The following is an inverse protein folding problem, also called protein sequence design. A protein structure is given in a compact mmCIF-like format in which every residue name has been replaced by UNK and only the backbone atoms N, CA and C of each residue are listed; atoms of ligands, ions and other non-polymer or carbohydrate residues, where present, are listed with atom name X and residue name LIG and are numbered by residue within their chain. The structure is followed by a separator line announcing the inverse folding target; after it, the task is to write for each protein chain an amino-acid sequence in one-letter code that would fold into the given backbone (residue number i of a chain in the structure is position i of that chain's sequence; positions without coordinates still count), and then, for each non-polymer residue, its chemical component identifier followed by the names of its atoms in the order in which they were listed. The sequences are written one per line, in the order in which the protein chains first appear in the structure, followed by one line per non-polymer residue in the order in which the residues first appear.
data_IF_591526053112
#
_entry.id   IF_591526053112
#
_cell.length_a   1.000
_cell.length_b   1.000
_cell.length_c   1.000
_cell.angle_alpha   90.00
_cell.angle_beta   90.00
_cell.angle_gamma   90.00
#
_symmetry.space_group_name_H-M   'P 1'
#
loop_
_entity.id
_entity.type
_entity.pdbx_description
1 polymer ?
#
# COMPACT_ATOMS: atom_id res chain seq x y z
N UNK A 1 -13.86 8.60 10.43
CA UNK A 1 -13.90 7.96 9.11
C UNK A 1 -14.24 6.79 9.81
N UNK A 2 -15.76 6.60 9.02
CA UNK A 2 -16.57 5.36 9.36
C UNK A 2 -15.76 4.10 8.92
N UNK A 3 -15.30 3.22 9.75
CA UNK A 3 -14.72 1.80 8.77
C UNK A 3 -15.73 1.04 8.96
N UNK A 4 -17.09 0.56 7.40
CA UNK A 4 -17.78 -0.11 7.19
C UNK A 4 -17.26 -1.61 6.98
N UNK A 5 -17.00 -2.36 7.88
CA UNK A 5 -17.36 -3.91 7.71
C UNK A 5 -15.99 -4.68 6.45
N UNK A 6 -14.98 -5.53 7.03
CA UNK A 6 -14.33 -6.28 6.82
C UNK A 6 -14.68 -7.30 5.41
N UNK A 7 -13.72 -7.31 4.76
CA UNK A 7 -13.69 -8.38 3.61
C UNK A 7 -13.68 -7.59 1.86
N UNK A 8 -12.16 -7.18 1.57
CA UNK A 8 -12.12 -7.76 0.05
C UNK A 8 -13.04 -8.47 -0.69
N UNK A 9 -13.99 -8.63 -0.96
CA UNK A 9 -14.60 -8.95 -2.29
C UNK A 9 -14.09 -8.54 -2.99
N UNK A 10 -13.22 -8.05 -3.78
CA UNK A 10 -12.78 -7.67 -5.38
C UNK A 10 -12.37 -8.99 -6.34
N UNK A 11 -13.58 -8.82 -6.92
CA UNK A 11 -13.59 -9.05 -8.62
C UNK A 11 -12.31 -8.76 -8.91
N UNK A 12 -11.35 -9.59 -9.43
CA UNK A 12 -10.18 -9.81 -10.28
C UNK A 12 -9.07 -8.98 -9.66
N UNK A 13 -8.83 -8.00 -9.57
CA UNK A 13 -7.18 -7.44 -10.10
C UNK A 13 -7.43 -5.60 -9.32
N UNK A 14 -7.38 -5.57 -7.53
CA UNK A 14 -7.24 -4.70 -7.13
C UNK A 14 -6.12 -4.28 -7.33
N UNK A 15 -5.59 -3.65 -7.83
CA UNK A 15 -3.90 -3.08 -7.11
C UNK A 15 -3.86 -2.52 -6.04
N UNK A 16 -3.17 -2.92 -4.88
CA UNK A 16 -2.64 -2.41 -3.55
C UNK A 16 -1.72 -2.00 -3.44
N UNK A 17 -1.20 -0.34 -3.58
CA UNK A 17 -0.03 0.36 -4.17
C UNK A 17 0.22 1.90 -2.43
N UNK A 18 1.17 1.71 -2.41
CA UNK A 18 1.53 2.32 -1.23
C UNK A 18 2.79 3.30 -2.31
N UNK A 19 2.40 4.65 -1.88
CA UNK A 19 3.47 5.80 -3.24
C UNK A 19 4.65 6.22 -1.31
N UNK A 20 5.85 6.23 -1.64
CA UNK A 20 6.76 6.68 -1.21
C UNK A 20 7.98 7.65 -1.16
N UNK A 21 9.00 8.02 -0.80
CA UNK A 21 10.17 8.66 -1.37
C UNK A 21 11.14 7.55 -1.87
N UNK A 22 12.63 7.93 -2.03
CA UNK A 22 13.36 6.75 -2.37
C UNK A 22 14.45 7.12 -1.18
N UNK A 23 14.55 8.15 -0.47
CA UNK A 23 14.99 7.96 0.92
C UNK A 23 14.45 7.22 2.24
N UNK A 24 12.96 7.34 1.67
CA UNK A 24 12.32 5.82 2.75
C UNK A 24 12.64 4.64 2.57
N UNK A 25 13.39 4.41 1.02
CA UNK A 25 12.95 2.71 0.73
C UNK A 25 13.85 1.93 1.84
N UNK A 26 15.13 2.36 1.96
CA UNK A 26 15.86 1.22 2.77
C UNK A 26 15.45 0.83 4.01
N UNK A 27 15.04 2.03 5.13
CA UNK A 27 13.96 1.92 6.14
C UNK A 27 12.95 0.80 5.78
N UNK A 28 11.96 0.82 4.84
CA UNK A 28 10.99 0.09 4.61
C UNK A 28 11.34 -1.30 4.48
N UNK A 29 12.43 -0.95 3.91
CA UNK A 29 13.08 -2.68 3.30
C UNK A 29 13.70 -3.19 4.39
N UNK A 30 14.29 -3.04 5.58
CA UNK A 30 14.56 -3.29 6.64
C UNK A 30 13.88 -3.44 7.72
N UNK A 31 12.72 -2.62 8.23
CA UNK A 31 11.60 -2.61 9.13
C UNK A 31 10.23 -3.01 8.45
N UNK A 32 9.33 -2.87 7.12
CA UNK A 32 8.48 -3.06 6.69
C UNK A 32 7.81 -1.33 6.68
N UNK A 33 6.59 -1.12 5.96
CA UNK A 33 5.88 -0.18 6.14
C UNK A 33 5.27 -0.13 7.71
N UNK A 34 5.29 1.03 8.05
CA UNK A 34 4.46 0.85 9.28
C UNK A 34 3.76 2.12 8.85
N UNK A 35 2.29 2.44 9.97
CA UNK A 35 1.80 3.02 10.05
C UNK A 35 2.25 4.39 10.60
N UNK A 36 3.83 4.08 11.50
CA UNK A 36 4.02 5.70 12.33
C UNK A 36 3.01 5.75 13.08
N UNK A 37 2.97 7.50 13.30
CA UNK A 37 1.63 8.07 14.04
C UNK A 37 0.14 8.01 14.00
N UNK A 38 -0.06 7.18 12.82
CA UNK A 38 -1.26 7.09 12.55
C UNK A 38 -2.15 5.33 12.67
N UNK A 39 -3.12 5.21 12.50
CA UNK A 39 -3.86 4.10 13.08
C UNK A 39 -3.23 2.98 12.20
N UNK A 40 -3.51 3.43 10.81
CA UNK A 40 -3.67 2.52 9.97
C UNK A 40 -2.32 2.84 8.56
N UNK A 41 -1.62 1.99 8.16
CA UNK A 41 -1.34 1.87 6.53
C UNK A 41 -2.47 2.09 5.48
N UNK A 42 -2.11 3.20 4.75
CA UNK A 42 -3.01 3.23 3.44
C UNK A 42 -2.18 2.94 2.37
N UNK A 43 -3.11 2.48 1.65
CA UNK A 43 -2.60 1.92 0.32
C UNK A 43 -3.76 2.70 -1.12
N UNK A 44 -3.48 2.72 -1.88
CA UNK A 44 -4.66 3.56 -2.93
C UNK A 44 -4.85 2.09 -3.96
N UNK A 45 -6.20 1.92 -4.23
CA UNK A 45 -6.62 0.88 -5.11
C UNK A 45 -6.40 0.94 -6.73
N UNK A 46 -5.68 2.02 -6.82
CA UNK A 46 -5.00 2.33 -8.27
C UNK A 46 -3.23 3.05 -8.47
N UNK A 47 -3.23 2.94 -9.97
CA UNK A 47 -2.05 3.68 -9.79
C UNK A 47 -2.27 4.81 -10.40
N UNK A 48 -1.40 5.90 -9.91
CA UNK A 48 -1.11 7.12 -10.69
C UNK A 48 -1.19 7.39 -12.16
N UNK A 49 -1.88 8.05 -12.63
CA UNK A 49 -2.35 8.60 -14.10
C UNK A 49 -1.86 9.75 -13.99
N UNK A 50 -1.05 10.36 -15.35
CA UNK A 50 -0.72 11.38 -16.01
C UNK A 50 -2.00 12.62 -15.28
N UNK A 51 -1.41 13.31 -14.18
CA UNK A 51 -2.40 14.21 -13.88
C UNK A 51 -3.34 14.25 -13.06
N UNK A 52 -3.84 12.75 -12.57
CA UNK A 52 -5.12 12.56 -11.64
C UNK A 52 -4.28 12.34 -10.09
N UNK A 53 -5.15 13.08 -9.01
CA UNK A 53 -5.11 12.90 -7.71
C UNK A 53 -5.76 11.35 -7.46
N UNK A 54 -4.76 10.56 -6.82
CA UNK A 54 -5.05 9.34 -6.55
C UNK A 54 -5.39 9.22 -4.55
N UNK A 55 -6.85 9.08 -4.60
CA UNK A 55 -6.91 9.21 -2.86
C UNK A 55 -6.06 8.07 -2.16
N UNK A 56 -5.13 8.37 -1.31
CA UNK A 56 -4.51 8.07 -0.30
C UNK A 56 -3.22 7.94 -0.98
N UNK A 57 -2.66 8.70 -1.87
CA UNK A 57 -1.32 8.65 -2.30
C UNK A 57 -0.92 10.30 -2.74
N UNK A 58 0.01 10.71 -2.46
CA UNK A 58 0.65 11.86 -2.68
C UNK A 58 1.22 12.22 -3.94
N UNK A 59 1.31 12.95 -4.82
CA UNK A 59 1.48 13.55 -6.04
C UNK A 59 3.10 13.43 -6.34
N UNK A 60 3.76 13.66 -5.25
CA UNK A 60 5.11 13.68 -5.79
C UNK A 60 6.02 12.23 -5.03
N UNK A 61 5.69 11.38 -4.96
CA UNK A 61 6.22 10.08 -4.39
C UNK A 61 6.83 9.74 -5.94
N UNK A 62 7.93 9.18 -5.23
CA UNK A 62 9.17 8.43 -6.59
C UNK A 62 9.29 6.97 -6.51
N UNK A 63 8.55 6.43 -5.80
CA UNK A 63 8.15 4.83 -5.34
C UNK A 63 7.14 4.38 -5.06
N UNK A 64 6.97 3.29 -5.61
CA UNK A 64 5.42 2.51 -5.62
C UNK A 64 5.54 1.15 -4.99
N UNK A 65 5.25 0.91 -3.28
CA UNK A 65 5.38 -0.63 -3.18
C UNK A 65 3.66 -1.35 -3.22
N UNK A 66 4.15 -2.30 -3.58
CA UNK A 66 2.61 -3.70 -4.01
C UNK A 66 2.74 -4.60 -3.35
N UNK A 67 1.20 -4.44 -2.48
CA UNK A 67 1.10 -5.20 -1.91
C UNK A 67 0.74 -6.82 -2.20
N UNK A 68 0.88 -7.77 -2.37
CA UNK A 68 0.70 -9.20 -2.41
C UNK A 68 -0.54 -9.41 -1.51
N UNK A 69 -1.80 -8.72 -2.14
CA UNK A 69 -2.93 -9.18 -1.35
C UNK A 69 -3.61 -10.59 -0.83
N UNK A 70 -3.20 -11.28 -1.77
CA UNK A 70 -3.33 -12.67 -1.46
C UNK A 70 -3.00 -13.16 -0.50
N UNK A 71 -1.64 -13.16 -0.59
CA UNK A 71 -0.97 -13.92 0.79
C UNK A 71 -1.03 -12.92 1.98
N UNK A 72 -1.47 -11.72 1.95
CA UNK A 72 -1.76 -10.38 3.05
C UNK A 72 -2.76 -11.14 4.02
N UNK A 73 -4.05 -11.70 3.13
CA UNK A 73 -4.93 -11.67 3.57
C UNK A 73 -5.07 -13.40 4.25
N UNK A 74 -4.46 -14.01 3.30
CA UNK A 74 -3.93 -15.95 3.54
C UNK A 74 -3.22 -15.87 4.90
N UNK A 75 -2.63 -15.15 5.45
CA UNK A 75 -1.62 -14.88 6.11
C UNK A 75 -2.67 -14.22 7.51
N UNK A 76 -3.92 -13.65 7.55
CA UNK A 76 -4.38 -12.77 8.39
C UNK A 76 -4.82 -11.73 8.51
N UNK A 77 -3.91 -10.77 7.52
CA UNK A 77 -3.67 -9.72 7.32
C UNK A 77 -5.09 -8.65 7.18
N UNK A 78 -5.74 -7.80 7.73
CA UNK A 78 -7.24 -7.25 7.48
C UNK A 78 -7.26 -5.97 6.95
N UNK A 79 -7.59 -5.86 5.83
CA UNK A 79 -7.89 -4.87 5.13
C UNK A 79 -9.23 -4.51 4.25
N UNK A 80 -9.40 -3.01 5.06
CA UNK A 80 -10.42 -2.48 4.78
C UNK A 80 -10.49 -1.23 3.49
N UNK A 81 -12.09 -1.28 2.86
CA UNK A 81 -11.87 -0.38 2.65
C UNK A 81 -12.93 1.18 2.68
N UNK A 82 -12.33 2.02 2.70
CA UNK A 82 -12.98 3.62 3.11
C UNK A 82 -13.70 3.63 2.08
N UNK A 83 -15.24 4.72 2.29
CA UNK A 83 -15.99 5.03 0.77
C UNK A 83 -15.18 5.76 0.20
N UNK A 84 -13.84 6.61 0.27
CA UNK A 84 -12.78 7.38 -0.39
C UNK A 84 -12.47 6.19 -1.64
N UNK A 85 -12.88 4.85 -1.50
CA UNK A 85 -11.81 3.79 -2.07
C UNK A 85 -10.14 3.53 -1.54
N UNK A 86 -9.46 4.49 -0.45
CA UNK A 86 -8.75 4.27 0.05
C UNK A 86 -8.61 2.70 1.24
N UNK A 87 -7.18 2.20 0.66
CA UNK A 87 -7.57 0.77 1.06
C UNK A 87 -6.74 1.16 2.85
N UNK A 88 -7.14 0.70 3.45
CA UNK A 88 -6.43 0.21 5.19
C UNK A 88 -6.40 -0.87 5.73
N UNK A 89 -5.33 -0.78 6.52
CA UNK A 89 -4.58 -1.92 7.25
C UNK A 89 -3.94 -1.83 8.52
N UNK A 90 -3.86 -2.15 9.75
CA UNK A 90 -3.47 -1.89 10.90
C UNK A 90 -2.15 -2.82 10.78
N UNK A 91 -1.89 -3.59 9.55
CA UNK A 91 -0.92 -4.68 9.35
C UNK A 91 -0.39 -5.43 10.85
N UNK A 92 0.14 -6.52 10.97
CA UNK A 92 0.63 -6.86 12.18
C UNK A 92 1.56 -5.94 12.99
N UNK A 93 0.67 -5.99 14.21
CA UNK A 93 1.38 -4.97 15.46
C UNK A 93 1.71 -3.27 14.57
N UNK A 94 1.23 -3.08 13.80
CA UNK A 94 1.53 -1.72 13.36
C UNK A 94 2.54 -1.52 12.20
N UNK A 95 2.23 -2.67 11.32
CA UNK A 95 3.70 -2.99 10.64
C UNK A 95 2.80 -3.72 8.96
N UNK A 96 3.31 -3.75 8.02
CA UNK A 96 3.19 -4.39 6.88
C UNK A 96 5.02 -4.70 6.85
N UNK A 97 4.51 -6.09 7.14
CA UNK A 97 6.52 -6.53 6.64
C UNK A 97 6.61 -6.25 4.89
N UNK A 98 8.16 -6.89 4.62
CA UNK A 98 8.31 -6.62 3.42
C UNK A 98 8.20 -7.86 2.48
N UNK A 99 7.66 -9.13 3.45
CA UNK A 99 7.51 -10.37 3.00
C UNK A 99 5.84 -10.17 2.24
N UNK A 100 5.40 -9.18 2.44
CA UNK A 100 4.27 -9.21 1.77
C UNK A 100 4.09 -8.21 0.98
N UNK A 101 5.68 -7.44 0.11
CA UNK A 101 5.54 -6.61 -0.72
C UNK A 101 5.52 -7.59 -1.99
N UNK A 102 4.57 -7.40 -3.35
CA UNK A 102 4.76 -8.42 -3.89
C UNK A 102 6.04 -7.61 -4.89
N UNK A 103 5.99 -6.38 -5.08
CA UNK A 103 6.72 -5.66 -5.71
C UNK A 103 7.02 -4.17 -5.44
N UNK A 104 8.91 -3.89 -5.83
CA UNK A 104 8.81 -2.11 -5.46
C UNK A 104 9.32 -1.37 -6.98
N UNK A 105 8.96 -0.52 -7.73
CA UNK A 105 8.72 0.30 -8.47
C UNK A 105 9.40 1.94 -8.42
N UNK A 106 10.21 2.36 -9.16
CA UNK A 106 10.77 3.79 -9.05
C UNK A 106 9.05 4.42 -10.00
N UNK A 107 8.75 5.53 -9.76
CA UNK A 107 7.54 6.19 -10.44
C UNK A 107 8.29 7.94 -10.56
N UNK A 108 8.00 8.43 -12.25
CA UNK A 108 7.12 7.47 -13.08
C UNK A 108 8.07 6.32 -13.96
N UNK A 109 9.00 6.50 -13.86
CA UNK A 109 9.73 5.45 -14.88
C UNK A 109 9.58 3.97 -15.03
N UNK A 110 8.60 3.38 -13.58
CA UNK A 110 8.47 2.58 -13.71
C UNK A 110 9.29 1.23 -13.59
N UNK A 111 10.93 1.64 -13.34
CA UNK A 111 12.13 0.64 -13.11
C UNK A 111 11.88 -0.04 -12.07
N UNK A 112 11.88 -1.70 -12.25
CA UNK A 112 12.23 -2.45 -10.82
C UNK A 112 13.21 -1.88 -9.82
N UNK A 113 12.78 -2.23 -8.73
CA UNK A 113 13.99 -1.68 -7.52
C UNK A 113 14.03 -3.10 -6.62
N UNK A 114 15.14 -2.95 -5.74
CA UNK A 114 15.15 -4.12 -4.90
C UNK A 114 14.33 -4.33 -3.75
N UNK A 115 13.97 -5.47 -3.51
CA UNK A 115 13.22 -6.33 -2.75
C UNK A 115 13.93 -7.13 -1.70
#
# INVERSE_FOLDING_TARGET
FSVSGVLIFVCGNAVCVHGTYKKNLESILEHGLKRMKRLHVHFSCGLPTDGEVISGMRRDVNVLIFLDVRRALEDGMKLYISDNRVILTEGFDGTVPVRYFEKVESWPDRKPLPL
#
